data_IF_650373993427
#
_entry.id   IF_650373993427
#
_cell.length_a   1.000
_cell.length_b   1.000
_cell.length_c   1.000
_cell.angle_alpha   90.00
_cell.angle_beta   90.00
_cell.angle_gamma   90.00
#
_symmetry.space_group_name_H-M   'P 1'
#
loop_
_entity.id
_entity.type
_entity.pdbx_description
1 polymer ?
#
# COMPACT_ATOMS: atom_id res chain seq x y z
N UNK A 1 -18.11 -8.77 17.92
CA UNK A 1 -18.67 -8.87 16.52
C UNK A 1 -19.52 -8.43 16.40
N UNK A 2 -19.61 -7.90 14.93
CA UNK A 2 -20.65 -7.28 14.20
C UNK A 2 -20.76 -8.31 12.90
N UNK A 3 -22.00 -8.86 12.58
CA UNK A 3 -22.61 -9.56 11.75
C UNK A 3 -23.44 -8.85 11.14
N UNK A 4 -22.71 -9.11 9.29
CA UNK A 4 -23.29 -8.53 7.84
C UNK A 4 -23.99 -9.72 6.87
N UNK A 5 -25.23 -9.63 6.75
CA UNK A 5 -25.62 -10.48 5.55
C UNK A 5 -25.49 -9.97 4.34
N UNK A 6 -24.67 -10.74 3.64
CA UNK A 6 -24.66 -10.40 1.68
C UNK A 6 -25.52 -11.11 1.11
N UNK A 7 -26.18 -11.20 0.20
CA UNK A 7 -26.80 -12.13 -0.79
C UNK A 7 -25.67 -11.89 -1.90
N UNK A 8 -25.23 -13.23 -2.21
CA UNK A 8 -24.68 -13.63 -3.65
C UNK A 8 -24.64 -14.20 -4.43
N UNK A 9 -24.57 -14.13 -5.65
CA UNK A 9 -24.80 -15.49 -6.53
C UNK A 9 -24.59 -17.09 -6.20
N UNK A 10 -25.10 -17.89 -6.58
CA UNK A 10 -25.01 -19.01 -5.66
C UNK A 10 -23.90 -19.63 -6.24
N UNK A 11 -22.91 -19.15 -7.52
CA UNK A 11 -21.76 -19.90 -8.05
C UNK A 11 -20.94 -19.28 -7.30
N UNK A 12 -20.83 -18.15 -6.77
CA UNK A 12 -20.19 -17.22 -6.10
C UNK A 12 -20.09 -17.68 -4.76
N UNK A 13 -21.04 -18.22 -3.80
CA UNK A 13 -21.25 -19.00 -3.19
C UNK A 13 -20.42 -20.69 -3.14
N UNK A 14 -20.65 -21.24 -3.83
CA UNK A 14 -20.16 -22.50 -4.40
C UNK A 14 -18.54 -22.53 -3.89
N UNK A 15 -18.02 -21.45 -5.19
CA UNK A 15 -16.50 -21.15 -5.28
C UNK A 15 -15.73 -20.71 -4.04
N UNK A 16 -16.64 -19.98 -3.40
CA UNK A 16 -15.84 -19.47 -1.94
C UNK A 16 -15.84 -20.60 -0.68
N UNK A 17 -16.59 -21.74 -1.26
CA UNK A 17 -16.93 -23.19 -0.55
C UNK A 17 -15.58 -23.65 -0.93
N UNK A 18 -15.45 -24.06 -1.86
CA UNK A 18 -14.58 -24.61 -2.65
C UNK A 18 -13.00 -24.50 -2.12
N UNK A 19 -12.90 -23.46 -2.48
CA UNK A 19 -11.48 -22.58 -1.97
C UNK A 19 -11.24 -22.23 -0.38
N UNK A 20 -12.43 -22.28 0.33
CA UNK A 20 -12.23 -22.21 2.03
C UNK A 20 -11.49 -23.82 2.12
N UNK A 21 -12.20 -24.56 1.36
CA UNK A 21 -12.04 -26.03 2.29
C UNK A 21 -10.59 -26.23 1.59
N UNK A 22 -10.11 -25.97 0.35
CA UNK A 22 -8.83 -26.28 0.04
C UNK A 22 -8.01 -25.23 1.10
N UNK A 23 -7.87 -24.34 1.63
CA UNK A 23 -7.24 -23.63 2.04
C UNK A 23 -7.17 -24.14 3.89
N UNK A 24 -8.23 -24.97 4.36
CA UNK A 24 -8.43 -25.08 5.26
C UNK A 24 -9.10 -24.52 6.20
N UNK A 25 -9.71 -23.48 5.49
CA UNK A 25 -10.80 -22.33 6.45
C UNK A 25 -11.69 -22.30 6.33
N UNK A 26 -12.68 -21.05 7.26
CA UNK A 26 -14.04 -21.17 6.69
C UNK A 26 -14.21 -20.08 5.66
N UNK A 27 -15.90 -19.85 4.68
CA UNK A 27 -15.79 -19.13 3.85
C UNK A 27 -15.98 -17.30 4.58
N UNK A 28 -16.17 -17.26 5.68
CA UNK A 28 -16.09 -16.14 7.10
C UNK A 28 -14.84 -15.41 7.13
N UNK A 29 -13.79 -16.75 7.43
CA UNK A 29 -12.59 -16.03 7.31
C UNK A 29 -11.60 -15.81 6.39
N UNK A 30 -12.45 -16.22 5.16
CA UNK A 30 -12.08 -15.82 4.03
C UNK A 30 -12.56 -14.27 3.56
N UNK A 31 -13.86 -13.85 3.64
CA UNK A 31 -14.60 -12.77 3.97
C UNK A 31 -13.52 -11.59 5.26
N UNK A 32 -13.48 -12.06 6.07
CA UNK A 32 -12.57 -11.28 7.28
C UNK A 32 -11.16 -10.81 6.52
N UNK A 33 -10.67 -12.01 6.25
CA UNK A 33 -9.23 -11.49 5.69
C UNK A 33 -8.97 -10.91 4.22
N UNK A 34 -10.70 -10.52 3.42
CA UNK A 34 -10.42 -9.82 2.50
C UNK A 34 -11.08 -8.62 2.67
N UNK A 35 -12.04 -8.45 3.47
CA UNK A 35 -12.38 -6.86 4.17
C UNK A 35 -10.72 -5.93 4.84
N UNK A 36 -10.13 -7.07 6.02
CA UNK A 36 -9.15 -6.08 6.78
C UNK A 36 -7.84 -6.17 5.26
N UNK A 37 -8.11 -6.80 4.07
CA UNK A 37 -6.73 -6.50 3.16
C UNK A 37 -7.49 -5.37 2.58
N UNK A 38 -9.04 -5.16 2.58
CA UNK A 38 -9.72 -4.09 1.67
C UNK A 38 -9.16 -2.64 2.52
N UNK A 39 -9.27 -2.97 3.86
CA UNK A 39 -9.63 -1.69 4.87
C UNK A 39 -8.10 -1.34 5.08
N UNK A 40 -7.01 -2.42 4.90
CA UNK A 40 -5.48 -1.91 4.81
C UNK A 40 -5.15 -0.75 3.69
N UNK A 41 -5.32 -1.25 2.24
CA UNK A 41 -5.08 -0.99 1.57
C UNK A 41 -5.32 0.56 1.93
N UNK A 42 -6.35 1.23 1.75
CA UNK A 42 -7.17 2.13 2.38
C UNK A 42 -6.05 2.60 3.49
N UNK A 43 -5.81 1.71 4.16
CA UNK A 43 -4.63 2.28 5.86
C UNK A 43 -3.63 2.69 5.46
N UNK A 44 -2.77 1.66 4.66
CA UNK A 44 -0.88 1.52 3.77
C UNK A 44 -1.20 3.18 3.05
N UNK A 45 -2.31 3.27 2.11
CA UNK A 45 -1.78 4.87 0.83
C UNK A 45 -2.18 5.81 2.05
N UNK A 46 -3.02 5.80 2.91
CA UNK A 46 -3.68 7.23 3.78
C UNK A 46 -1.82 6.98 4.96
N UNK A 47 -1.20 5.93 5.39
CA UNK A 47 0.18 6.02 6.29
C UNK A 47 0.99 6.47 5.42
N UNK A 48 1.16 6.10 4.31
CA UNK A 48 2.26 6.14 3.26
C UNK A 48 2.22 7.92 2.41
N UNK A 49 0.96 8.58 2.76
CA UNK A 49 0.70 9.60 2.26
C UNK A 49 0.85 11.04 3.57
N UNK A 50 0.94 10.28 4.85
CA UNK A 50 0.93 11.30 6.09
C UNK A 50 2.57 11.10 6.65
N UNK A 51 3.27 10.05 5.95
CA UNK A 51 4.68 10.20 5.86
C UNK A 51 5.46 10.79 4.96
N UNK A 52 4.88 11.11 3.74
CA UNK A 52 5.17 11.92 2.96
C UNK A 52 5.38 13.35 3.18
N UNK A 53 4.11 13.56 3.98
CA UNK A 53 3.88 15.02 4.69
C UNK A 53 4.57 14.86 5.91
N UNK A 54 5.06 14.31 6.96
CA UNK A 54 6.23 14.22 7.19
C UNK A 54 7.37 14.48 6.96
N UNK A 55 7.70 14.35 6.26
CA UNK A 55 8.87 13.94 5.13
C UNK A 55 8.98 15.53 4.77
N UNK A 56 8.20 16.03 3.77
CA UNK A 56 8.15 17.56 3.23
C UNK A 56 7.90 18.60 4.30
N UNK A 57 6.83 18.48 5.88
CA UNK A 57 7.43 19.29 6.82
C UNK A 57 8.79 19.44 7.49
N UNK A 58 9.53 18.36 7.59
CA UNK A 58 10.66 18.17 7.88
C UNK A 58 11.79 19.18 6.94
N UNK A 59 11.33 19.31 5.62
CA UNK A 59 12.50 20.24 5.21
C UNK A 59 12.10 21.51 4.79
N UNK A 60 12.69 21.89 5.88
CA UNK A 60 13.10 23.33 6.45
C UNK A 60 13.63 24.03 5.43
N UNK A 61 13.78 23.49 4.25
CA UNK A 61 14.09 24.88 2.87
C UNK A 61 15.41 23.59 2.00
N UNK A 62 14.48 23.97 0.70
CA UNK A 62 15.37 23.13 -0.53
C UNK A 62 16.59 24.50 -0.74
N UNK A 63 17.99 23.62 -0.74
CA UNK A 63 19.06 24.76 -1.15
C UNK A 63 19.28 24.22 -2.38
N UNK A 64 19.08 24.42 -3.54
CA UNK A 64 19.77 24.33 -4.81
C UNK A 64 21.00 24.20 -4.84
N UNK A 65 22.02 25.28 -3.59
CA UNK A 65 23.17 25.66 -3.81
C UNK A 65 24.47 25.08 -3.72
N UNK A 66 24.37 23.83 -3.36
CA UNK A 66 24.89 22.42 -3.07
C UNK A 66 25.09 22.02 -3.85
N UNK A 67 24.29 22.00 -5.45
CA UNK A 67 24.69 21.37 -6.86
C UNK A 67 26.05 22.06 -7.06
N UNK A 68 27.21 21.00 -7.30
CA UNK A 68 28.08 21.48 -8.59
C UNK A 68 28.14 22.53 -9.74
N UNK A 69 28.34 23.70 -10.01
CA UNK A 69 28.63 24.55 -10.99
C UNK A 69 28.59 23.66 -11.79
N UNK A 70 27.95 24.06 -13.52
CA UNK A 70 28.68 23.42 -14.71
C UNK A 70 30.10 23.03 -14.58
N UNK A 71 30.55 23.50 -14.42
CA UNK A 71 32.20 23.59 -14.65
C UNK A 71 32.78 22.38 -14.07
N UNK A 72 31.93 22.78 -12.58
CA UNK A 72 32.79 20.95 -11.16
C UNK A 72 31.95 20.09 -11.59
N UNK A 73 30.73 19.81 -12.54
CA UNK A 73 29.78 19.04 -12.77
C UNK A 73 30.44 18.08 -14.41
N UNK A 74 31.57 18.67 -15.20
CA UNK A 74 31.82 18.53 -16.23
C UNK A 74 33.28 17.75 -15.65
N UNK A 75 34.10 18.63 -14.40
CA UNK A 75 35.44 17.98 -13.94
C UNK A 75 35.12 16.73 -13.41
N UNK A 76 34.03 16.29 -12.57
CA UNK A 76 33.39 15.59 -11.73
C UNK A 76 33.09 14.30 -13.43
N UNK A 77 32.26 14.72 -14.16
CA UNK A 77 32.29 13.43 -15.61
C UNK A 77 33.46 13.19 -15.76
N UNK A 78 34.78 13.89 -16.29
CA UNK A 78 36.18 13.61 -16.72
C UNK A 78 36.78 12.91 -15.79
N UNK A 79 36.30 12.48 -14.82
CA UNK A 79 37.20 11.57 -13.56
C UNK A 79 36.58 10.36 -13.39
N UNK A 80 35.62 9.89 -14.08
CA UNK A 80 34.98 8.53 -14.42
C UNK A 80 35.39 7.85 -15.45
#
# INVERSE_FOLDING_TARGET
MKNITVTVPDEVYRGARIAAAELGASVSALVTGYLERLADTGGEFRRLEAQQERIFDSIAGFRANGRLSRDESHERAALR
#
